data_IF_647381060403
#
_entry.id   IF_647381060403
#
_cell.length_a   1.000
_cell.length_b   1.000
_cell.length_c   1.000
_cell.angle_alpha   90.00
_cell.angle_beta   90.00
_cell.angle_gamma   90.00
#
_symmetry.space_group_name_H-M   'P 1'
#
loop_
_entity.id
_entity.type
_entity.pdbx_description
1 polymer ?
#
# COMPACT_ATOMS: atom_id res chain seq x y z
N UNK A 1 -21.50 -18.08 -23.86
CA UNK A 1 -21.39 -17.91 -22.39
C UNK A 1 -20.68 -18.63 -21.52
N UNK A 2 -19.43 -17.85 -20.54
CA UNK A 2 -18.46 -17.91 -19.28
C UNK A 2 -19.37 -18.86 -18.60
N UNK A 3 -18.91 -19.85 -17.22
CA UNK A 3 -18.75 -19.88 -16.26
C UNK A 3 -18.69 -19.19 -15.41
N UNK A 4 -19.24 -18.84 -13.79
CA UNK A 4 -18.62 -18.69 -12.74
C UNK A 4 -17.08 -19.10 -12.44
N UNK A 5 -17.26 -20.18 -12.85
CA UNK A 5 -15.36 -20.97 -12.07
C UNK A 5 -14.96 -20.79 -13.37
N UNK A 6 -15.02 -20.73 -14.53
CA UNK A 6 -14.13 -20.10 -15.31
C UNK A 6 -13.48 -18.74 -15.63
N UNK A 7 -14.65 -17.84 -15.06
CA UNK A 7 -13.79 -16.86 -14.48
C UNK A 7 -13.22 -16.90 -13.25
N UNK A 8 -13.45 -17.36 -12.28
CA UNK A 8 -12.69 -17.33 -10.91
C UNK A 8 -11.56 -17.86 -11.73
N UNK A 9 -11.55 -18.90 -12.22
CA UNK A 9 -9.87 -19.34 -12.77
C UNK A 9 -9.16 -18.71 -13.49
N UNK A 10 -9.61 -17.80 -14.25
CA UNK A 10 -9.21 -16.92 -15.22
C UNK A 10 -8.47 -15.72 -14.12
N UNK A 11 -9.57 -15.04 -13.54
CA UNK A 11 -8.77 -14.04 -12.79
C UNK A 11 -7.66 -14.45 -11.88
N UNK A 12 -7.91 -16.21 -11.06
CA UNK A 12 -6.36 -16.53 -10.40
C UNK A 12 -5.19 -16.50 -11.13
N UNK A 13 -5.58 -17.14 -13.05
CA UNK A 13 -4.02 -17.62 -13.35
C UNK A 13 -3.58 -16.06 -13.63
N UNK A 14 -4.76 -14.90 -14.26
CA UNK A 14 -4.28 -13.33 -14.79
C UNK A 14 -3.43 -13.07 -13.51
N UNK A 15 -4.30 -12.99 -12.46
CA UNK A 15 -3.35 -12.45 -11.39
C UNK A 15 -1.78 -13.25 -10.66
N UNK A 16 -1.54 -14.30 -10.83
CA UNK A 16 -0.22 -14.93 -10.91
C UNK A 16 0.29 -14.81 -12.12
N UNK A 17 0.20 -14.03 -13.59
CA UNK A 17 1.17 -13.64 -14.43
C UNK A 17 0.71 -14.32 -15.39
N UNK A 18 0.06 -15.61 -15.71
CA UNK A 18 0.15 -16.45 -16.64
C UNK A 18 -0.17 -16.61 -18.12
N UNK A 19 0.57 -16.39 -19.11
CA UNK A 19 -0.32 -15.84 -20.54
C UNK A 19 -1.48 -16.39 -20.80
N UNK A 20 -2.08 -15.76 -21.90
CA UNK A 20 -2.89 -15.99 -22.45
C UNK A 20 -3.04 -17.07 -23.41
N UNK A 21 -2.28 -17.38 -23.47
CA UNK A 21 -1.99 -19.00 -24.50
C UNK A 21 -2.22 -20.07 -23.02
N UNK A 22 -1.29 -19.70 -22.41
CA UNK A 22 -1.23 -20.90 -21.33
C UNK A 22 -3.16 -21.01 -20.75
N UNK A 23 -3.64 -19.88 -20.59
CA UNK A 23 -4.98 -19.68 -19.80
C UNK A 23 -5.63 -20.54 -20.76
N UNK A 24 -6.11 -20.10 -22.14
CA UNK A 24 -6.89 -20.49 -23.07
C UNK A 24 -6.70 -21.90 -23.33
N UNK A 25 -5.41 -22.65 -23.40
CA UNK A 25 -5.44 -24.38 -23.32
C UNK A 25 -6.03 -24.76 -22.08
N UNK A 26 -5.46 -24.08 -20.60
CA UNK A 26 -6.43 -24.50 -19.42
C UNK A 26 -7.77 -24.32 -20.05
N UNK A 27 -8.47 -23.52 -19.97
CA UNK A 27 -9.56 -23.34 -20.29
C UNK A 27 -10.41 -23.61 -21.34
N UNK A 28 -9.80 -24.49 -22.42
CA UNK A 28 -9.93 -24.81 -23.33
C UNK A 28 -11.15 -23.51 -24.49
N UNK A 29 -10.65 -21.98 -23.88
CA UNK A 29 -10.89 -21.37 -25.14
C UNK A 29 -10.13 -21.21 -26.49
N UNK A 30 -10.28 -19.85 -26.75
CA UNK A 30 -9.26 -19.38 -27.68
C UNK A 30 -8.47 -18.28 -27.03
N UNK A 31 -7.30 -17.95 -27.84
CA UNK A 31 -6.43 -16.82 -27.03
C UNK A 31 -7.24 -15.71 -27.60
N UNK A 32 -8.29 -15.00 -28.43
CA UNK A 32 -9.11 -14.15 -28.78
C UNK A 32 -10.20 -13.96 -27.59
N UNK A 33 -10.84 -15.18 -27.26
CA UNK A 33 -11.56 -14.58 -25.61
C UNK A 33 -11.13 -14.59 -24.71
N UNK A 34 -9.05 -15.38 -24.37
CA UNK A 34 -8.39 -15.04 -23.09
C UNK A 34 -8.18 -13.62 -23.05
N UNK A 35 -8.22 -12.86 -23.97
CA UNK A 35 -7.61 -11.44 -24.25
C UNK A 35 -9.07 -10.56 -23.74
N UNK A 36 -9.98 -10.79 -24.55
CA UNK A 36 -11.27 -10.31 -24.51
C UNK A 36 -11.71 -10.54 -23.00
N UNK A 37 -11.84 -11.83 -22.38
CA UNK A 37 -12.27 -11.80 -21.02
C UNK A 37 -10.72 -10.88 -19.96
N UNK A 38 -9.91 -11.00 -20.69
CA UNK A 38 -8.84 -9.95 -19.48
C UNK A 38 -9.45 -8.58 -19.69
N UNK A 39 -10.36 -7.48 -21.08
CA UNK A 39 -10.13 -6.64 -20.46
C UNK A 39 -12.24 -6.55 -19.81
N UNK A 40 -12.41 -7.47 -19.59
CA UNK A 40 -13.85 -7.36 -18.94
C UNK A 40 -13.56 -7.75 -17.47
N UNK A 41 -12.65 -8.15 -17.27
CA UNK A 41 -12.48 -8.73 -15.80
C UNK A 41 -11.45 -7.79 -15.62
N UNK A 42 -10.81 -6.93 -16.10
CA UNK A 42 -9.45 -6.23 -15.61
C UNK A 42 -9.56 -5.79 -13.62
N UNK A 43 -10.52 -5.41 -13.58
CA UNK A 43 -11.01 -4.93 -12.20
C UNK A 43 -10.88 -5.99 -10.84
N UNK A 44 -11.61 -6.88 -11.20
CA UNK A 44 -11.24 -8.42 -10.43
C UNK A 44 -10.20 -8.85 -10.48
N UNK A 45 -8.84 -8.93 -11.58
CA UNK A 45 -8.12 -8.84 -11.46
C UNK A 45 -7.34 -8.17 -11.12
N UNK A 46 -7.32 -6.90 -11.18
CA UNK A 46 -6.49 -6.02 -10.43
C UNK A 46 -6.27 -6.11 -8.43
N UNK A 47 -7.26 -6.59 -8.60
CA UNK A 47 -8.13 -6.40 -6.95
C UNK A 47 -7.22 -7.93 -6.62
N UNK A 48 -7.44 -9.05 -7.47
CA UNK A 48 -7.04 -10.20 -6.91
C UNK A 48 -5.45 -9.90 -6.89
N UNK A 49 -4.91 -9.13 -7.60
CA UNK A 49 -3.52 -9.01 -7.71
C UNK A 49 -2.89 -8.18 -6.50
N UNK A 50 -3.83 -7.26 -6.06
CA UNK A 50 -3.16 -6.56 -5.09
C UNK A 50 -3.55 -7.36 -3.86
N UNK A 51 -4.36 -8.12 -3.46
CA UNK A 51 -4.61 -9.20 -2.43
C UNK A 51 -3.33 -9.90 -2.39
N UNK A 52 -2.92 -10.31 -3.46
CA UNK A 52 -1.82 -11.61 -3.70
C UNK A 52 -0.36 -10.62 -3.16
N UNK A 53 -0.26 -9.19 -3.21
CA UNK A 53 0.95 -8.02 -3.11
C UNK A 53 0.75 -7.69 -1.96
N UNK A 54 -0.35 -7.67 -1.11
CA UNK A 54 -0.33 -7.79 0.08
C UNK A 54 0.09 -8.90 0.75
N UNK A 55 -0.37 -10.24 0.12
CA UNK A 55 0.18 -11.10 0.92
C UNK A 55 1.78 -11.65 1.02
N UNK A 56 2.65 -11.73 -0.18
CA UNK A 56 3.94 -11.50 -0.33
C UNK A 56 4.69 -10.23 0.64
N UNK A 57 4.01 -8.99 0.74
CA UNK A 57 4.71 -8.09 1.34
C UNK A 57 4.14 -8.51 3.03
N UNK A 58 3.29 -9.42 3.41
CA UNK A 58 2.98 -9.64 4.73
C UNK A 58 4.42 -11.27 5.25
N UNK A 59 4.87 -12.27 4.01
CA UNK A 59 5.08 -13.26 4.08
C UNK A 59 6.71 -12.51 3.67
N UNK A 60 7.04 -11.87 2.89
CA UNK A 60 8.26 -10.88 2.65
C UNK A 60 8.40 -10.53 3.96
N UNK A 61 7.73 -9.88 5.09
CA UNK A 61 7.69 -8.94 6.31
C UNK A 61 8.08 -6.75 5.64
N UNK A 62 8.16 -6.79 4.47
CA UNK A 62 7.78 -5.84 3.65
C UNK A 62 6.97 -4.94 3.84
N UNK A 63 5.64 -5.26 4.73
CA UNK A 63 5.02 -3.90 5.31
C UNK A 63 5.79 -3.28 5.53
N UNK A 64 5.21 -1.67 6.39
CA UNK A 64 5.65 -0.60 7.11
C UNK A 64 6.36 -1.40 8.08
N UNK A 65 4.99 -1.63 8.74
CA UNK A 65 5.50 -2.77 10.51
C UNK A 65 6.20 -3.39 10.50
N UNK A 66 6.45 -4.28 9.50
CA UNK A 66 7.76 -5.31 9.19
C UNK A 66 9.19 -4.80 8.76
N UNK A 67 8.79 -3.63 8.17
CA UNK A 67 10.29 -2.93 8.26
C UNK A 67 10.57 -2.03 9.29
N UNK A 68 9.53 -1.51 9.98
CA UNK A 68 10.07 -0.36 11.67
C UNK A 68 10.84 -1.62 12.70
N UNK A 69 9.68 -2.87 12.58
CA UNK A 69 10.40 -4.20 13.94
C UNK A 69 11.65 -4.35 13.04
N UNK A 70 12.39 -4.65 11.76
CA UNK A 70 13.49 -4.45 11.63
C UNK A 70 14.46 -3.83 12.06
N UNK A 71 14.10 -2.63 11.40
CA UNK A 71 14.59 -1.29 11.83
C UNK A 71 15.32 -1.60 12.88
N UNK A 72 13.69 -1.47 14.37
CA UNK A 72 13.76 -1.27 15.94
C UNK A 72 14.82 -2.52 16.25
N UNK A 73 14.72 -3.67 15.79
CA UNK A 73 16.06 -4.84 16.38
C UNK A 73 17.12 -4.59 15.99
N UNK A 74 17.49 -3.95 14.51
CA UNK A 74 18.90 -3.75 14.24
C UNK A 74 19.56 -2.12 15.24
N UNK A 75 18.91 -1.62 15.18
CA UNK A 75 18.93 -0.48 16.15
C UNK A 75 19.10 -1.01 17.91
N UNK A 76 18.42 -1.37 18.51
CA UNK A 76 18.67 -2.01 19.38
C UNK A 76 20.04 -2.80 19.78
N UNK A 77 20.10 -3.46 18.70
CA UNK A 77 21.48 -4.38 18.72
C UNK A 77 22.52 -3.64 18.30
N UNK A 78 22.60 -2.56 17.47
CA UNK A 78 23.94 -1.80 17.79
C UNK A 78 23.55 -0.90 18.68
N UNK A 79 23.09 -0.40 19.13
CA UNK A 79 22.82 0.00 20.85
C UNK A 79 23.72 -0.57 21.60
N UNK A 80 23.25 -1.76 21.98
CA UNK A 80 23.79 -2.91 22.68
C UNK A 80 24.95 -2.82 22.67
N UNK A 81 25.37 -3.05 21.19
CA UNK A 81 26.95 -3.17 20.99
C UNK A 81 27.95 -2.22 21.42
N UNK A 82 27.67 -0.77 21.08
CA UNK A 82 28.08 0.79 21.45
C UNK A 82 28.11 1.20 22.95
N UNK A 83 27.17 0.52 23.99
CA UNK A 83 27.00 0.22 25.19
C UNK A 83 28.16 -0.52 25.71
N UNK A 84 28.45 -1.72 25.50
CA UNK A 84 28.90 -2.87 25.77
C UNK A 84 30.56 -2.59 25.62
N UNK A 85 30.84 -1.94 24.13
CA UNK A 85 32.07 -1.47 24.33
C UNK A 85 32.86 -0.17 25.04
N UNK A 86 33.93 -0.75 25.12
CA UNK A 86 34.88 0.34 25.33
C UNK A 86 35.30 1.51 23.97
N UNK A 87 35.02 2.50 24.06
CA UNK A 87 34.91 3.67 23.36
C UNK A 87 36.20 4.26 22.87
N UNK A 88 36.82 3.90 24.12
CA UNK A 88 39.18 4.90 24.57
C UNK A 88 39.58 4.62 23.04
N UNK A 89 39.24 3.47 22.33
CA UNK A 89 39.62 3.58 20.83
C UNK A 89 38.92 3.61 19.74
N UNK A 90 37.65 4.86 19.84
CA UNK A 90 37.40 4.89 18.63
C UNK A 90 37.80 6.68 18.75
N UNK A 91 38.25 7.00 17.24
CA UNK A 91 39.07 8.21 16.84
C UNK A 91 38.07 9.67 17.77
N UNK A 92 38.53 10.28 17.55
CA UNK A 92 37.66 11.53 18.75
C UNK A 92 37.21 12.13 17.42
N UNK A 93 37.42 12.40 16.54
CA UNK A 93 36.75 12.98 15.56
C UNK A 93 35.47 11.90 15.12
N UNK A 94 35.30 10.76 15.13
CA UNK A 94 34.11 9.82 14.99
C UNK A 94 33.40 9.67 15.99
N UNK A 95 33.86 10.34 17.20
CA UNK A 95 32.70 10.23 18.09
C UNK A 95 31.95 12.06 18.30
N UNK A 96 32.60 12.37 17.85
CA UNK A 96 31.99 13.92 17.62
C UNK A 96 31.03 14.18 16.44
N UNK A 97 31.55 12.88 15.84
CA UNK A 97 30.40 12.94 14.38
C UNK A 97 29.10 12.22 14.59
N UNK A 98 29.58 10.82 15.95
CA UNK A 98 28.37 10.12 16.08
C UNK A 98 27.42 10.93 17.35
N UNK A 99 28.23 11.83 18.09
CA UNK A 99 27.35 12.94 19.16
C UNK A 99 27.02 13.95 18.34
N UNK A 100 26.74 14.61 16.95
CA UNK A 100 26.32 15.18 16.10
C UNK A 100 25.65 14.76 15.65
N UNK A 101 25.49 13.49 14.91
CA UNK A 101 24.39 12.20 14.14
C UNK A 101 22.84 12.15 15.14
N UNK A 102 23.73 12.07 16.71
CA UNK A 102 22.61 11.41 17.13
C UNK A 102 21.75 12.57 18.26
N UNK A 103 22.38 14.07 18.17
CA UNK A 103 22.17 15.10 18.38
C UNK A 103 20.81 15.45 17.09
N UNK A 104 20.89 15.14 15.57
CA UNK A 104 20.29 15.94 14.82
C UNK A 104 18.95 14.63 14.40
N UNK A 105 19.20 13.45 15.24
CA UNK A 105 18.44 12.53 14.85
C UNK A 105 17.46 12.46 16.21
N UNK A 106 17.91 13.26 17.34
CA UNK A 106 16.77 13.55 18.49
C UNK A 106 16.18 15.01 18.35
N UNK A 107 16.32 15.86 17.74
CA UNK A 107 15.77 17.09 16.99
C UNK A 107 14.98 16.48 15.87
N UNK A 108 14.95 15.18 14.82
CA UNK A 108 14.08 14.72 13.86
C UNK A 108 13.16 14.00 14.51
N UNK A 109 13.38 13.28 15.60
CA UNK A 109 12.40 12.74 17.11
C UNK A 109 11.82 13.44 17.45
N UNK A 110 12.21 14.63 17.80
CA UNK A 110 11.77 15.72 18.26
C UNK A 110 10.56 15.96 17.55
N UNK A 111 9.58 15.56 17.09
CA UNK A 111 8.03 16.37 16.12
C UNK A 111 7.60 17.18 17.87
N UNK A 112 7.54 18.62 17.42
CA UNK A 112 6.17 18.99 18.55
C UNK A 112 5.36 17.76 17.84
N UNK A 113 4.56 17.51 19.29
CA UNK A 113 3.12 17.07 19.29
C UNK A 113 2.21 18.07 19.27
N UNK A 114 2.40 18.06 17.76
CA UNK A 114 0.83 18.75 17.31
C UNK A 114 -0.66 18.13 17.65
N UNK A 115 -0.89 19.00 19.11
CA UNK A 115 -2.17 18.27 19.18
C UNK A 115 -3.17 19.28 18.69
N UNK A 116 -3.71 18.79 17.51
CA UNK A 116 -4.86 19.86 16.72
C UNK A 116 -5.97 20.34 17.46
N UNK A 117 -5.85 21.65 17.84
CA UNK A 117 -6.97 21.75 18.67
C UNK A 117 -8.48 21.66 18.43
N UNK A 118 -9.56 21.99 18.87
CA UNK A 118 -10.58 20.85 18.70
C UNK A 118 -11.37 21.78 17.80
N UNK A 119 -11.10 23.14 17.12
CA UNK A 119 -11.99 23.73 16.08
C UNK A 119 -11.10 23.22 15.01
N UNK A 120 -9.96 22.94 14.88
CA UNK A 120 -9.70 22.48 13.64
C UNK A 120 -9.61 21.06 13.42
N UNK A 121 -9.74 20.42 14.07
CA UNK A 121 -10.52 18.69 13.97
C UNK A 121 -11.88 19.12 13.08
N UNK A 122 -12.96 20.24 13.93
CA UNK A 122 -14.39 20.64 13.45
C UNK A 122 -14.21 20.85 12.11
N UNK A 123 -13.40 21.78 11.59
CA UNK A 123 -13.29 22.22 10.34
C UNK A 123 -12.73 20.97 8.99
N UNK A 124 -11.59 20.27 9.64
CA UNK A 124 -11.83 19.22 8.57
C UNK A 124 -13.09 18.05 8.60
N UNK A 125 -13.40 18.31 9.65
CA UNK A 125 -14.75 17.24 9.77
C UNK A 125 -15.91 17.77 9.18
N UNK A 126 -16.16 19.15 8.94
CA UNK A 126 -16.74 19.90 8.13
C UNK A 126 -16.89 20.06 6.30
N UNK A 127 -15.71 20.23 6.30
CA UNK A 127 -15.21 19.94 4.84
C UNK A 127 -15.04 19.00 4.16
N UNK A 128 -14.96 17.39 5.05
CA UNK A 128 -14.81 16.37 4.77
C UNK A 128 -16.49 15.92 4.97
N UNK A 129 -17.38 16.55 5.19
CA UNK A 129 -18.50 16.35 5.34
C UNK A 129 -19.41 17.04 4.03
N UNK A 130 -18.77 18.01 4.04
CA UNK A 130 -19.27 19.02 2.47
C UNK A 130 -18.63 17.96 1.15
N UNK A 131 -17.39 18.00 1.41
CA UNK A 131 -16.80 16.87 0.31
C UNK A 131 -18.02 16.21 -0.53
N UNK A 132 -18.61 14.85 0.90
CA UNK A 132 -19.27 13.98 0.78
C UNK A 132 -20.66 14.10 0.14
N UNK A 133 -21.54 15.58 0.59
CA UNK A 133 -22.63 16.15 0.31
C UNK A 133 -22.87 16.39 -1.13
N UNK A 134 -21.53 16.96 -1.69
CA UNK A 134 -21.23 17.19 -3.23
C UNK A 134 -21.42 16.29 -3.83
N UNK A 135 -20.12 14.95 -3.23
CA UNK A 135 -20.37 13.69 -4.34
C UNK A 135 -21.95 12.88 -4.62
N UNK A 136 -22.96 13.55 -3.41
CA UNK A 136 -24.23 12.61 -3.39
C UNK A 136 -24.86 13.35 -4.20
N UNK A 137 -24.66 14.53 -4.59
CA UNK A 137 -26.03 15.91 -5.59
C UNK A 137 -25.20 15.45 -6.83
N UNK A 138 -23.87 15.13 -7.12
CA UNK A 138 -23.56 15.04 -8.53
C UNK A 138 -24.71 13.73 -9.41
N UNK A 139 -25.42 13.22 -8.47
CA UNK A 139 -26.33 11.86 -9.35
C UNK A 139 -27.30 12.91 -10.29
N UNK A 140 -26.85 12.56 -11.49
CA UNK A 140 -27.53 13.36 -12.65
C UNK A 140 -28.99 13.20 -12.62
N UNK A 141 -30.10 14.21 -12.80
CA UNK A 141 -31.35 14.48 -13.08
C UNK A 141 -31.57 13.92 -14.47
N UNK A 142 -32.53 12.60 -14.29
CA UNK A 142 -32.79 11.91 -15.63
C UNK A 142 -33.27 12.68 -17.08
N UNK A 143 -32.66 13.29 -17.76
CA UNK A 143 -33.34 14.07 -18.44
C UNK A 143 -34.21 13.17 -19.88
N UNK A 144 -35.72 13.07 -19.21
CA UNK A 144 -36.70 12.23 -20.17
C UNK A 144 -36.75 13.18 -21.58
N UNK A 145 -36.48 12.77 -22.34
CA UNK A 145 -36.45 13.28 -23.49
C UNK A 145 -38.40 12.99 -24.15
N UNK A 146 -39.08 13.33 -24.43
CA UNK A 146 -40.25 13.13 -24.81
C UNK A 146 -40.95 14.20 -25.48
N UNK A 147 -41.17 14.26 -27.02
CA UNK A 147 -41.81 14.89 -27.56
C UNK A 147 -41.32 15.78 -28.75
N UNK A 148 -41.44 14.58 -30.36
CA UNK A 148 -41.46 15.15 -31.27
C UNK A 148 -41.83 13.99 -32.48
#
# INVERSE_FOLDING_TARGET
MRTNQQAAQFIQARAEGKSFSSIAKTLQVSKQTAINWSKELEEEIATRRAIELEALYEEYRLTKEGRLQRLGSLLERLQREVEERDLSDVPTDKLIALLLKAAEQAEKESTPLSFKDTEEQREEREERLLLKELSRTETVPNFDYYGG
#
